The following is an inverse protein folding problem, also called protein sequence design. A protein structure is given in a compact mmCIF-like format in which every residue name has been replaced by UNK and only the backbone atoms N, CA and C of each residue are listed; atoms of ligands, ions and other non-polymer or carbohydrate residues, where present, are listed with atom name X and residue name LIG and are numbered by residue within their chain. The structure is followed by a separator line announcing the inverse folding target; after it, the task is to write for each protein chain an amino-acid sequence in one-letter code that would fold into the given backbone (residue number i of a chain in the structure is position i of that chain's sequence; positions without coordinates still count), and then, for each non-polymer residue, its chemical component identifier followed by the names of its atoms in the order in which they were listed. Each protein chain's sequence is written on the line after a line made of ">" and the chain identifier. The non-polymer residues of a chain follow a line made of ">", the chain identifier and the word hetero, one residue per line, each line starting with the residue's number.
data_IF_392572752883
#
_entry.id   IF_392572752883
#
_cell.length_a   1.000
_cell.length_b   1.000
_cell.length_c   1.000
_cell.angle_alpha   90.00
_cell.angle_beta   90.00
_cell.angle_gamma   90.00
#
_symmetry.space_group_name_H-M   'P 1'
#
loop_
_entity.id
_entity.type
_entity.pdbx_description
1 polymer ?
#
# COMPACT_ATOMS: atom_id res chain seq x y z
N UNK A 1 -12.52 -1.99 10.78
CA UNK A 1 -11.84 -1.05 11.40
C UNK A 1 -11.62 0.21 10.44
N UNK A 2 -12.03 1.48 10.36
CA UNK A 2 -12.01 2.37 9.44
C UNK A 2 -10.73 2.94 10.49
N UNK A 3 -9.91 3.47 9.52
CA UNK A 3 -8.31 4.22 9.26
C UNK A 3 -8.57 5.30 8.97
N UNK A 4 -8.43 6.63 9.60
CA UNK A 4 -8.60 7.86 9.58
C UNK A 4 -7.38 8.69 8.76
N UNK A 5 -7.56 9.50 7.87
CA UNK A 5 -6.67 9.87 7.18
C UNK A 5 -5.45 9.87 7.87
N UNK A 6 -5.67 11.08 9.09
CA UNK A 6 -4.02 11.37 9.65
C UNK A 6 -3.41 10.25 10.49
N UNK A 7 -4.24 9.02 10.25
CA UNK A 7 -3.49 8.14 10.77
C UNK A 7 -2.33 7.45 9.66
N UNK A 8 -3.05 7.59 8.40
CA UNK A 8 -1.60 6.85 7.33
C UNK A 8 -0.62 8.02 6.89
N UNK A 9 -1.20 8.88 7.56
CA UNK A 9 0.40 10.12 7.43
C UNK A 9 1.36 10.01 8.81
N UNK A 10 0.70 9.36 9.56
CA UNK A 10 2.06 8.99 11.06
C UNK A 10 2.26 8.10 10.27
N UNK A 11 2.24 6.64 9.73
CA UNK A 11 2.61 5.54 9.56
C UNK A 11 3.45 5.86 8.36
N UNK A 12 3.66 6.82 7.62
CA UNK A 12 4.25 7.21 6.65
C UNK A 12 5.09 7.91 7.00
N UNK A 13 5.53 8.58 7.85
CA UNK A 13 6.04 9.68 8.70
C UNK A 13 7.08 8.53 9.24
N UNK A 14 6.95 7.70 10.10
CA UNK A 14 7.33 6.19 10.80
C UNK A 14 8.50 6.29 9.66
N UNK A 15 7.80 5.57 8.45
CA UNK A 15 8.58 4.65 7.47
C UNK A 15 9.81 5.65 7.07
N UNK A 16 9.82 7.38 6.59
CA UNK A 16 10.66 7.88 6.96
C UNK A 16 11.34 8.05 7.61
N UNK A 17 11.16 8.14 8.72
CA UNK A 17 12.10 8.25 10.31
C UNK A 17 13.02 6.98 9.91
N UNK A 18 12.66 5.87 9.37
CA UNK A 18 13.83 4.65 9.60
C UNK A 18 14.40 4.50 8.07
N UNK A 19 14.30 5.83 7.13
CA UNK A 19 14.76 5.66 5.69
C UNK A 19 15.78 6.72 6.12
N UNK A 20 17.50 6.79 4.87
CA UNK A 20 18.06 8.07 5.25
C UNK A 20 18.11 8.93 4.14
N UNK A 21 18.64 10.21 4.07
CA UNK A 21 18.61 11.21 3.36
C UNK A 21 18.89 11.07 1.99
N UNK A 22 18.24 11.01 1.36
CA UNK A 22 18.43 10.29 -0.16
C UNK A 22 17.65 9.14 -0.71
N UNK A 23 17.65 8.64 0.96
CA UNK A 23 16.32 7.27 0.22
C UNK A 23 15.09 7.37 -0.85
N UNK A 24 14.70 6.76 -1.51
CA UNK A 24 13.26 6.53 -2.00
C UNK A 24 12.49 5.49 -2.06
N UNK A 25 11.00 5.86 -1.34
CA UNK A 25 10.56 4.53 -1.56
C UNK A 25 9.59 4.21 -2.48
N UNK A 26 9.45 3.12 -2.84
CA UNK A 26 8.09 3.07 -4.36
C UNK A 26 7.56 1.89 -3.80
N UNK A 27 6.11 1.57 -3.14
CA UNK A 27 5.26 1.20 -3.11
C UNK A 27 4.32 0.40 -4.39
N UNK A 28 4.20 -0.43 -4.99
CA UNK A 28 3.46 -0.81 -5.46
C UNK A 28 2.06 -1.23 -4.96
N UNK A 29 1.07 -0.61 -5.78
CA UNK A 29 -0.31 -1.59 -5.71
C UNK A 29 -0.48 -2.98 -6.04
N UNK A 30 -1.26 -3.94 -5.65
CA UNK A 30 -1.16 -5.29 -6.43
C UNK A 30 -1.93 -5.73 -7.19
N UNK A 31 -0.98 -6.40 -7.84
CA UNK A 31 -1.54 -6.95 -9.61
C UNK A 31 -3.17 -7.16 -9.40
N UNK A 32 -3.51 -7.21 -10.29
CA UNK A 32 -4.93 -7.82 -10.35
C UNK A 32 -4.56 -9.48 -11.03
N UNK A 33 -5.85 -9.97 -10.56
CA UNK A 33 -5.33 -11.71 -11.45
C UNK A 33 -6.52 -11.70 -12.19
N UNK A 34 -6.26 -12.77 -12.81
CA UNK A 34 -7.41 -13.51 -13.74
C UNK A 34 -7.32 -14.78 -13.11
N UNK A 35 -9.01 -14.89 -13.17
CA UNK A 35 -9.68 -16.23 -12.77
C UNK A 35 -9.61 -17.09 -13.61
N UNK A 36 -10.59 -16.35 -14.76
CA UNK A 36 -11.32 -17.13 -16.08
C UNK A 36 -11.15 -16.38 -17.47
N UNK A 37 -10.59 -16.74 -18.38
CA UNK A 37 -10.41 -15.82 -19.54
C UNK A 37 -10.14 -14.38 -19.44
N UNK A 38 -11.54 -13.62 -19.14
CA UNK A 38 -12.10 -12.31 -19.03
C UNK A 38 -12.56 -11.76 -17.70
N UNK A 39 -12.13 -12.84 -17.07
CA UNK A 39 -13.04 -12.51 -15.66
C UNK A 39 -12.07 -12.76 -14.09
N UNK A 40 -11.85 -11.49 -13.22
CA UNK A 40 -11.06 -11.30 -12.48
C UNK A 40 -11.49 -11.16 -11.20
N UNK A 41 -10.31 -12.13 -10.55
CA UNK A 41 -10.53 -12.44 -9.09
C UNK A 41 -10.76 -11.01 -8.50
N UNK A 42 -11.44 -11.35 -7.48
CA UNK A 42 -11.58 -9.96 -6.56
C UNK A 42 -10.50 -9.68 -5.96
N UNK A 43 -10.60 -8.11 -6.55
CA UNK A 43 -9.63 -7.26 -6.01
C UNK A 43 -8.85 -7.24 -5.00
N UNK A 44 -7.69 -7.62 -4.09
CA UNK A 44 -7.47 -7.49 -2.69
C UNK A 44 -6.38 -6.66 -3.31
N UNK A 45 -5.86 -5.08 -2.36
CA UNK A 45 -4.91 -4.35 -2.01
C UNK A 45 -3.29 -5.43 -1.30
N UNK A 46 -2.18 -4.60 -1.94
CA UNK A 46 -1.31 -5.27 -1.11
C UNK A 46 -1.42 -5.17 0.24
N UNK A 47 -0.79 -5.74 1.39
CA UNK A 47 -1.05 -5.19 2.60
C UNK A 47 0.06 -3.90 3.16
N UNK A 48 1.01 -3.81 2.13
CA UNK A 48 1.80 -2.73 2.58
C UNK A 48 1.35 -1.29 2.05
N UNK A 49 1.10 -1.68 0.99
CA UNK A 49 0.55 -0.57 0.29
C UNK A 49 -1.12 0.43 1.06
N UNK A 50 -1.63 -1.12 1.47
CA UNK A 50 -3.09 -1.04 2.27
C UNK A 50 -3.21 -0.02 3.47
N UNK A 51 -1.71 -0.23 4.03
CA UNK A 51 -1.65 -0.08 5.62
C UNK A 51 -1.10 1.54 5.63
N UNK A 52 -0.05 1.68 4.48
CA UNK A 52 0.49 3.38 4.54
C UNK A 52 -0.69 4.56 3.22
N UNK A 53 -1.68 3.68 3.07
CA UNK A 53 -2.51 4.77 2.02
C UNK A 53 -3.69 4.70 2.78
#
# INVERSE_FOLDING_TARGET
>A
MIVKPKEFQRRRRQLLNMMEEGDIAILPAASVRMRNRDVEHRYRPDSDFFYLT
#
